data_IF_959320940357
#
_entry.id   IF_959320940357
#
_cell.length_a   1.000
_cell.length_b   1.000
_cell.length_c   1.000
_cell.angle_alpha   90.00
_cell.angle_beta   90.00
_cell.angle_gamma   90.00
#
_symmetry.space_group_name_H-M   'P 1'
#
loop_
_entity.id
_entity.type
_entity.pdbx_description
1 polymer ?
#
# COMPACT_ATOMS: atom_id res chain seq x y z
N UNK A 1 20.44 0.31 21.60
CA UNK A 1 20.88 -0.80 20.81
C UNK A 1 19.47 -1.30 20.35
N UNK A 2 19.55 -0.77 18.81
CA UNK A 2 18.22 -0.96 18.07
C UNK A 2 18.46 -2.32 17.40
N UNK A 3 17.75 -3.29 17.56
CA UNK A 3 17.51 -4.79 17.04
C UNK A 3 16.46 -4.60 16.15
N UNK A 4 17.43 -4.86 14.83
CA UNK A 4 17.51 -4.57 13.27
C UNK A 4 16.86 -5.93 13.19
N UNK A 5 15.40 -6.53 13.40
CA UNK A 5 15.20 -7.66 12.86
C UNK A 5 15.25 -7.52 11.62
N UNK A 6 15.97 -8.15 10.74
CA UNK A 6 16.59 -8.30 9.68
C UNK A 6 15.87 -10.14 9.40
N UNK A 7 14.77 -10.28 8.40
CA UNK A 7 14.34 -11.39 8.12
C UNK A 7 13.59 -12.18 8.92
N UNK A 8 12.77 -12.97 8.48
CA UNK A 8 11.88 -14.07 9.48
C UNK A 8 13.24 -15.29 9.07
N UNK A 9 13.57 -16.02 10.01
CA UNK A 9 14.51 -17.02 10.04
C UNK A 9 13.86 -18.26 9.57
N UNK A 10 14.11 -18.58 8.01
CA UNK A 10 13.70 -19.74 7.23
C UNK A 10 13.75 -20.58 8.31
N UNK A 11 13.97 -21.16 9.34
CA UNK A 11 13.58 -22.47 10.18
C UNK A 11 12.81 -22.20 11.05
N UNK A 12 12.66 -20.97 11.12
CA UNK A 12 10.71 -21.12 11.78
C UNK A 12 9.57 -21.40 10.62
N UNK A 13 9.96 -21.47 9.52
CA UNK A 13 9.13 -21.78 8.81
C UNK A 13 8.55 -23.33 8.29
N UNK A 14 10.07 -24.17 8.87
CA UNK A 14 9.74 -25.46 8.34
C UNK A 14 8.74 -26.20 9.32
N UNK A 15 7.24 -26.23 9.24
CA UNK A 15 6.13 -26.70 9.56
C UNK A 15 5.23 -26.60 8.35
N UNK A 16 5.16 -27.99 8.32
CA UNK A 16 4.31 -28.29 7.10
C UNK A 16 2.77 -27.71 6.95
N UNK A 17 2.20 -27.83 5.44
CA UNK A 17 0.68 -27.59 4.81
C UNK A 17 0.36 -25.85 5.43
N UNK A 18 0.41 -25.22 5.89
CA UNK A 18 0.25 -23.73 6.45
C UNK A 18 0.57 -22.84 5.26
N UNK A 19 -0.52 -22.05 4.97
CA UNK A 19 -0.69 -20.87 4.24
C UNK A 19 -0.21 -19.73 4.81
N UNK A 20 0.66 -18.86 4.08
CA UNK A 20 0.75 -17.82 5.04
C UNK A 20 0.86 -16.77 3.79
N UNK A 21 0.06 -15.24 4.87
CA UNK A 21 0.15 -14.20 3.75
C UNK A 21 0.65 -13.11 4.37
N UNK A 22 2.34 -12.51 3.84
CA UNK A 22 2.39 -11.65 3.87
C UNK A 22 2.35 -10.51 4.08
N UNK A 23 2.31 -9.02 5.06
CA UNK A 23 1.78 -8.21 4.85
C UNK A 23 2.71 -6.63 5.46
N UNK A 24 2.97 -6.01 4.57
CA UNK A 24 3.82 -4.75 5.39
C UNK A 24 3.55 -4.04 6.26
N UNK A 25 4.55 -3.47 7.53
CA UNK A 25 4.38 -2.85 8.48
C UNK A 25 4.85 -3.72 9.49
N UNK A 26 4.47 -3.31 10.81
CA UNK A 26 4.65 -4.16 12.12
C UNK A 26 3.82 -5.04 12.63
N UNK A 27 3.96 -5.43 13.84
CA UNK A 27 3.04 -6.44 14.75
C UNK A 27 1.65 -5.77 15.34
N UNK A 28 1.94 -4.04 15.10
CA UNK A 28 0.76 -3.35 15.52
C UNK A 28 0.24 -2.46 14.60
N UNK A 29 0.30 -2.85 13.15
CA UNK A 29 -0.14 -2.21 12.44
C UNK A 29 -1.66 -2.64 12.03
N UNK A 30 -2.53 -1.95 11.38
CA UNK A 30 -3.75 -1.51 11.02
C UNK A 30 -4.42 -2.96 10.29
N UNK A 31 -3.36 -3.12 9.26
CA UNK A 31 -3.32 -4.11 7.90
C UNK A 31 -3.24 -5.51 9.00
N UNK A 32 -2.65 -5.99 9.90
CA UNK A 32 -2.55 -7.47 10.25
C UNK A 32 -3.60 -7.35 11.46
N UNK A 33 -4.23 -6.34 11.79
CA UNK A 33 -5.45 -6.43 12.47
C UNK A 33 -6.71 -6.45 11.59
N UNK A 34 -6.70 -6.03 10.63
CA UNK A 34 -7.57 -6.46 9.80
C UNK A 34 -7.70 -7.29 9.20
N UNK A 35 -6.48 -8.17 8.44
CA UNK A 35 -6.85 -9.36 7.41
C UNK A 35 -6.77 -10.41 8.52
N UNK A 36 -6.29 -10.60 9.92
CA UNK A 36 -6.58 -11.56 11.00
C UNK A 36 -8.15 -11.50 11.36
N UNK A 37 -8.54 -10.08 11.10
CA UNK A 37 -10.27 -10.49 11.44
C UNK A 37 -11.24 -10.89 10.29
N UNK A 38 -10.84 -10.15 9.18
CA UNK A 38 -11.36 -10.46 7.80
C UNK A 38 -11.21 -12.62 7.25
N UNK A 39 -9.85 -12.56 7.38
CA UNK A 39 -9.67 -13.82 7.14
C UNK A 39 -9.31 -15.09 8.29
N UNK A 40 -9.47 -14.70 9.29
CA UNK A 40 -9.47 -15.60 10.68
C UNK A 40 -8.48 -16.47 10.66
N UNK A 41 -8.86 -17.37 11.11
CA UNK A 41 -7.82 -19.00 10.97
C UNK A 41 -7.60 -19.45 9.60
N UNK A 42 -8.00 -18.89 8.36
CA UNK A 42 -7.66 -19.62 7.33
C UNK A 42 -6.49 -19.39 6.80
N UNK A 43 -5.29 -18.73 7.14
CA UNK A 43 -4.03 -18.77 6.71
C UNK A 43 -3.28 -17.86 8.21
N UNK A 44 -2.36 -18.08 8.55
CA UNK A 44 -1.78 -17.26 8.93
C UNK A 44 -1.12 -15.83 8.20
N UNK A 45 -1.48 -14.61 9.31
CA UNK A 45 -1.09 -13.13 8.39
C UNK A 45 0.41 -12.92 9.50
N UNK A 46 1.12 -12.29 8.89
CA UNK A 46 2.83 -12.48 9.52
C UNK A 46 2.74 -10.93 8.49
N UNK A 47 3.94 -10.15 8.98
CA UNK A 47 4.23 -8.79 9.11
C UNK A 47 5.98 -9.07 8.64
N UNK A 48 6.22 -8.41 7.15
CA UNK A 48 7.17 -8.02 6.69
C UNK A 48 7.99 -6.65 7.05
N UNK A 49 8.72 -6.40 7.52
CA UNK A 49 9.24 -4.94 7.87
C UNK A 49 9.11 -4.20 6.40
N UNK A 50 9.60 -3.00 6.09
CA UNK A 50 9.77 -2.12 5.20
C UNK A 50 10.40 -2.82 4.41
N UNK A 51 10.11 -3.70 3.10
CA UNK A 51 10.59 -3.94 2.00
C UNK A 51 10.52 -3.59 0.74
N UNK A 52 11.96 -2.94 0.39
CA UNK A 52 11.90 -2.22 -1.00
C UNK A 52 11.92 -3.34 -2.32
N UNK A 53 11.72 -4.45 -2.27
CA UNK A 53 11.96 -5.66 -2.76
C UNK A 53 11.03 -6.71 -2.78
N UNK A 54 10.03 -6.50 -2.29
CA UNK A 54 8.52 -7.68 -1.73
C UNK A 54 8.23 -8.53 -3.43
N UNK A 55 8.50 -7.80 -4.32
CA UNK A 55 7.97 -8.10 -5.41
C UNK A 55 9.20 -9.44 -5.99
N UNK A 56 10.54 -9.07 -5.77
CA UNK A 56 11.38 -9.97 -5.94
C UNK A 56 11.67 -10.71 -5.14
N UNK A 57 10.97 -10.36 -4.04
CA UNK A 57 10.89 -11.95 -2.98
C UNK A 57 9.75 -13.00 -3.39
N UNK A 58 8.85 -12.09 -3.47
CA UNK A 58 7.62 -13.03 -3.72
C UNK A 58 7.83 -13.93 -5.42
N UNK A 59 8.67 -13.40 -6.43
CA UNK A 59 8.56 -14.32 -7.65
C UNK A 59 9.77 -15.08 -7.44
N UNK A 60 10.93 -15.19 -6.15
CA UNK A 60 11.98 -16.24 -5.95
C UNK A 60 11.51 -17.04 -5.10
N UNK A 61 10.35 -16.84 -4.24
CA UNK A 61 9.63 -17.91 -3.33
C UNK A 61 8.68 -18.28 -4.04
N UNK A 62 8.03 -18.04 -5.02
CA UNK A 62 6.50 -18.69 -5.42
C UNK A 62 6.90 -20.12 -5.96
N UNK A 63 7.73 -20.81 -6.58
CA UNK A 63 8.80 -21.54 -7.05
C UNK A 63 8.56 -22.68 -5.47
N UNK A 64 8.77 -22.07 -4.40
CA UNK A 64 9.60 -22.98 -3.48
C UNK A 64 8.48 -22.84 -2.56
N UNK A 65 7.34 -21.85 -2.08
CA UNK A 65 6.42 -21.91 -1.08
C UNK A 65 5.16 -21.63 -2.04
N UNK A 66 5.09 -22.02 -2.99
CA UNK A 66 3.43 -21.34 -3.41
C UNK A 66 2.51 -21.55 -2.73
N UNK A 67 2.37 -21.21 -0.79
CA UNK A 67 1.56 -21.10 -0.13
C UNK A 67 2.15 -19.68 0.84
N UNK A 68 3.07 -19.30 0.04
CA UNK A 68 3.16 -18.10 0.65
C UNK A 68 2.67 -16.91 -0.63
N UNK A 69 2.14 -16.14 -0.04
CA UNK A 69 1.49 -14.93 -0.08
C UNK A 69 2.15 -13.35 0.45
N UNK A 70 1.57 -12.31 -0.84
CA UNK A 70 2.48 -11.20 -0.13
C UNK A 70 1.12 -10.18 -0.49
N UNK A 71 0.71 -9.28 0.17
CA UNK A 71 0.04 -7.99 -0.26
C UNK A 71 0.48 -6.83 0.48
N UNK A 72 1.11 -5.82 -0.08
CA UNK A 72 1.94 -4.38 -0.21
C UNK A 72 0.52 -3.34 -0.51
N UNK A 73 1.25 -2.14 0.12
CA UNK A 73 0.97 -0.52 -0.26
C UNK A 73 0.49 -0.81 -1.82
N UNK A 74 -0.45 0.24 -2.30
CA UNK A 74 -0.47 0.64 -3.51
C UNK A 74 0.91 0.76 -4.43
N UNK A 75 1.68 2.04 -3.26
CA UNK A 75 2.51 3.21 -3.67
C UNK A 75 2.32 3.78 -5.29
N UNK A 76 3.46 2.87 -6.23
CA UNK A 76 3.27 4.15 -7.26
C UNK A 76 3.05 3.02 -8.47
N UNK A 77 2.19 1.73 -8.44
CA UNK A 77 1.78 1.03 -9.51
C UNK A 77 0.81 1.55 -9.84
N UNK A 78 0.86 1.08 -11.14
CA UNK A 78 -0.43 1.89 -12.12
C UNK A 78 -1.77 1.35 -12.02
N UNK A 79 -2.94 1.71 -12.60
CA UNK A 79 -3.95 0.83 -12.40
C UNK A 79 -4.20 -0.79 -12.94
N UNK A 80 -2.94 -0.70 -14.36
CA UNK A 80 -2.67 -1.56 -14.98
C UNK A 80 -2.62 -3.23 -14.40
N UNK A 81 -1.33 -2.52 -14.00
CA UNK A 81 -0.71 -3.80 -13.10
C UNK A 81 -1.27 -4.11 -11.88
N UNK A 82 -1.96 -3.31 -11.19
CA UNK A 82 -3.15 -3.93 -9.81
C UNK A 82 -3.93 -4.55 -10.73
N UNK A 83 -4.49 -3.90 -11.41
CA UNK A 83 -5.75 -4.97 -12.18
C UNK A 83 -5.21 -6.27 -12.21
N UNK A 84 -3.88 -6.42 -13.10
CA UNK A 84 -3.21 -7.53 -13.15
C UNK A 84 -3.08 -8.62 -11.97
N UNK A 85 -2.64 -7.84 -11.17
CA UNK A 85 -2.05 -8.41 -9.93
C UNK A 85 -3.63 -9.26 -9.09
N UNK A 86 -4.83 -8.47 -8.93
CA UNK A 86 -5.48 -9.30 -8.69
C UNK A 86 -6.55 -10.73 -9.55
N UNK A 87 -6.35 -9.87 -10.79
CA UNK A 87 -6.72 -11.38 -12.02
C UNK A 87 -6.08 -11.74 -11.89
N UNK A 88 -4.66 -12.25 -11.42
CA UNK A 88 -3.88 -13.70 -11.87
C UNK A 88 -3.58 -13.87 -10.47
N UNK A 89 -3.58 -13.14 -9.66
CA UNK A 89 -3.18 -13.95 -7.89
C UNK A 89 -4.34 -14.96 -7.14
N UNK A 90 -3.41 -16.13 -6.82
CA UNK A 90 -2.06 -16.63 -6.95
C UNK A 90 -1.97 -17.07 -8.26
N UNK A 91 -0.54 -16.63 -8.82
CA UNK A 91 0.22 -17.26 -9.91
C UNK A 91 1.04 -17.91 -9.64
N UNK A 92 1.30 -19.26 -9.69
CA UNK A 92 2.09 -20.24 -9.06
C UNK A 92 3.20 -19.91 -10.82
N UNK A 93 2.95 -19.72 -12.09
CA UNK A 93 4.33 -18.61 -12.77
C UNK A 93 4.79 -17.51 -13.24
N UNK A 94 4.34 -16.90 -12.12
CA UNK A 94 5.09 -15.25 -11.95
C UNK A 94 5.60 -15.22 -10.30
N UNK A 95 4.56 -14.71 -9.64
CA UNK A 95 4.29 -14.47 -8.53
C UNK A 95 2.69 -14.60 -7.30
N UNK A 96 3.10 -14.69 -5.99
CA UNK A 96 1.78 -14.76 -4.93
C UNK A 96 1.98 -13.77 -4.65
N UNK A 97 1.68 -12.30 -5.27
CA UNK A 97 1.96 -10.42 -4.98
C UNK A 97 0.40 -10.35 -5.29
N UNK A 98 -0.15 -9.78 -4.09
CA UNK A 98 -1.09 -8.70 -4.56
C UNK A 98 -1.03 -7.11 -3.97
N UNK A 99 -1.33 -6.44 -5.13
CA UNK A 99 -1.26 -5.03 -4.53
C UNK A 99 -2.58 -4.15 -4.20
N UNK A 100 -2.62 -3.29 -3.52
CA UNK A 100 -4.03 -2.97 -2.72
C UNK A 100 -4.92 -1.80 -3.53
N UNK A 101 -6.31 -1.99 -4.59
CA UNK A 101 -5.97 -0.90 -5.56
C UNK A 101 -6.16 0.52 -5.29
N UNK A 102 -6.54 0.38 -3.53
CA UNK A 102 -6.48 1.93 -3.19
C UNK A 102 -4.87 1.94 -2.47
N UNK A 103 -4.46 3.00 -2.15
CA UNK A 103 -3.25 3.50 -1.86
C UNK A 103 -3.05 2.55 -0.13
N UNK A 104 -3.71 2.23 0.90
CA UNK A 104 -3.33 1.55 1.99
C UNK A 104 -4.66 1.05 2.41
N UNK A 105 -4.31 -0.18 3.34
CA UNK A 105 -5.53 -0.80 3.88
C UNK A 105 -6.85 0.42 4.61
N UNK A 106 -6.24 1.55 5.03
CA UNK A 106 -6.99 2.22 5.59
C UNK A 106 -7.92 2.87 4.86
N UNK A 107 -7.96 3.13 3.78
CA UNK A 107 -8.76 4.31 2.67
C UNK A 107 -10.03 3.22 2.67
N UNK A 108 -9.85 1.92 2.69
CA UNK A 108 -11.08 1.11 2.14
C UNK A 108 -12.22 1.66 3.83
N UNK A 109 -11.40 1.70 4.77
CA UNK A 109 -12.15 2.41 6.01
C UNK A 109 -12.33 4.17 6.25
N UNK A 110 -12.49 4.62 5.12
CA UNK A 110 -12.63 5.92 4.93
C UNK A 110 -14.16 6.11 3.97
N UNK A 111 -14.62 5.23 4.43
CA UNK A 111 -16.27 5.35 3.85
C UNK A 111 -17.23 5.41 4.88
N UNK A 112 -17.57 6.50 4.70
CA UNK A 112 -18.53 6.93 5.63
C UNK A 112 -20.12 6.43 5.64
N UNK A 113 -21.18 5.58 4.68
CA UNK A 113 -21.64 4.59 4.46
C UNK A 113 -21.02 3.29 5.13
N UNK A 114 -19.90 2.39 5.26
CA UNK A 114 -19.47 1.84 5.63
C UNK A 114 -19.40 2.37 7.40
N UNK A 115 -18.41 3.10 7.66
CA UNK A 115 -18.03 3.66 9.26
C UNK A 115 -19.18 3.66 9.86
N UNK A 116 -20.49 4.46 9.57
CA UNK A 116 -21.61 4.64 10.19
C UNK A 116 -22.41 3.54 10.73
N UNK A 117 -22.11 2.62 10.24
CA UNK A 117 -22.90 1.46 10.76
C UNK A 117 -21.56 0.21 12.03
N UNK A 118 -20.88 0.94 12.64
CA UNK A 118 -19.67 1.25 13.52
C UNK A 118 -21.06 0.52 14.73
N UNK A 119 -20.97 -0.33 15.82
CA UNK A 119 -21.76 0.39 16.60
C UNK A 119 -21.04 0.93 17.45
N UNK A 120 -19.92 1.60 17.65
CA UNK A 120 -18.87 2.22 18.01
C UNK A 120 -19.48 4.13 17.48
N UNK A 121 -19.80 3.86 16.51
CA UNK A 121 -20.11 5.17 15.83
C UNK A 121 -21.22 6.34 16.72
N UNK A 122 -20.80 6.99 16.98
CA UNK A 122 -22.28 7.90 17.61
C UNK A 122 -22.20 9.69 16.98
N UNK A 123 -21.97 9.72 15.64
CA UNK A 123 -22.04 10.45 14.43
C UNK A 123 -22.90 10.38 13.69
N UNK A 124 -23.57 10.89 12.91
CA UNK A 124 -24.16 10.99 11.71
C UNK A 124 -22.95 10.79 10.54
N UNK A 125 -24.14 10.41 9.17
CA UNK A 125 -23.28 9.60 7.89
C UNK A 125 -22.68 11.79 7.39
N UNK A 126 -23.34 12.53 7.29
CA UNK A 126 -23.30 13.49 7.10
C UNK A 126 -22.19 14.16 8.16
N UNK A 127 -22.14 14.07 9.09
CA UNK A 127 -20.99 14.96 10.35
C UNK A 127 -20.16 13.78 10.02
N UNK A 128 -20.21 12.33 9.42
CA UNK A 128 -18.46 11.83 9.30
C UNK A 128 -18.01 12.11 7.30
N UNK A 129 -18.97 12.40 6.33
CA UNK A 129 -18.44 13.13 5.29
C UNK A 129 -18.02 14.17 4.94
N UNK A 130 -18.72 15.17 6.21
CA UNK A 130 -18.30 16.64 6.68
C UNK A 130 -16.64 16.69 6.64
N UNK A 131 -16.54 16.08 7.79
CA UNK A 131 -15.73 15.39 8.83
C UNK A 131 -14.02 15.26 7.59
N UNK A 132 -14.70 14.18 6.85
CA UNK A 132 -13.72 13.25 5.99
C UNK A 132 -12.85 14.62 5.04
N UNK A 133 -14.04 15.13 4.52
CA UNK A 133 -14.15 15.77 3.54
C UNK A 133 -12.84 16.91 4.13
N UNK A 134 -13.32 17.79 5.33
CA UNK A 134 -12.18 18.77 5.93
C UNK A 134 -10.91 18.34 5.94
N UNK A 135 -11.00 17.09 6.44
CA UNK A 135 -9.48 16.72 6.88
C UNK A 135 -8.29 16.42 5.82
N UNK A 136 -9.56 16.20 4.71
CA UNK A 136 -8.93 15.55 3.34
C UNK A 136 -8.44 16.65 2.32
N UNK A 137 -9.10 17.90 2.69
CA UNK A 137 -8.93 19.45 1.88
C UNK A 137 -7.33 19.37 2.88
N UNK A 138 -7.38 19.96 4.41
CA UNK A 138 -6.12 20.45 4.92
C UNK A 138 -4.76 19.75 4.43
N UNK A 139 -5.16 18.44 3.65
CA UNK A 139 -3.84 17.61 3.37
C UNK A 139 -3.89 17.32 2.19
N UNK A 140 -4.70 17.76 1.11
CA UNK A 140 -4.84 17.58 -0.82
C UNK A 140 -3.42 17.64 -0.82
N UNK A 141 -2.71 18.97 -0.91
CA UNK A 141 -1.92 19.17 -1.77
C UNK A 141 -0.81 18.51 -1.25
N UNK A 142 -0.53 18.54 -0.19
CA UNK A 142 0.77 17.91 0.82
C UNK A 142 0.69 16.50 0.00
N UNK A 143 -0.23 15.90 -0.23
CA UNK A 143 -0.64 14.34 -0.64
C UNK A 143 -0.33 14.48 -1.75
N UNK A 144 -0.85 15.35 -2.68
CA UNK A 144 -0.63 15.26 -3.80
C UNK A 144 1.15 15.69 -4.52
N UNK A 145 2.20 16.89 -3.60
CA UNK A 145 2.86 16.96 -3.95
C UNK A 145 3.94 15.78 -3.38
N UNK A 146 4.01 14.86 -2.28
CA UNK A 146 4.61 13.74 -2.06
C UNK A 146 3.86 12.89 -3.11
N UNK A 147 3.14 12.28 -3.51
CA UNK A 147 2.62 11.66 -4.57
C UNK A 147 3.32 11.93 -6.04
N UNK A 148 3.81 13.27 -6.27
CA UNK A 148 4.58 13.81 -7.58
C UNK A 148 6.46 13.26 -7.44
N UNK A 149 6.69 13.72 -5.76
CA UNK A 149 8.25 13.10 -5.44
C UNK A 149 8.12 11.61 -5.40
N UNK A 150 7.36 10.85 -5.00
CA UNK A 150 7.42 9.68 -5.06
C UNK A 150 7.15 9.21 -6.40
N UNK A 151 6.53 9.44 -7.39
CA UNK A 151 6.83 9.29 -9.19
C UNK A 151 7.90 9.59 -9.85
N UNK A 152 8.94 10.68 -9.29
CA UNK A 152 10.17 10.84 -9.46
C UNK A 152 10.95 10.26 -9.31
N UNK A 153 10.93 9.62 -8.04
CA UNK A 153 11.96 8.87 -7.35
C UNK A 153 11.63 7.31 -8.07
N UNK A 154 10.70 6.68 -8.05
CA UNK A 154 10.63 5.30 -9.08
C UNK A 154 10.96 5.66 -10.24
N UNK A 155 10.62 6.70 -11.42
CA UNK A 155 11.18 7.06 -12.49
C UNK A 155 12.86 6.94 -12.66
N UNK A 156 13.75 7.35 -11.34
CA UNK A 156 14.62 7.12 -10.99
C UNK A 156 15.46 5.62 -10.48
N UNK A 157 14.78 5.09 -10.17
CA UNK A 157 14.86 3.18 -9.98
C UNK A 157 15.45 2.76 -11.49
N UNK A 158 15.08 2.84 -12.29
CA UNK A 158 14.99 2.16 -13.11
C UNK A 158 15.92 1.95 -13.92
N UNK A 159 16.39 0.41 -14.53
CA UNK A 159 17.62 0.28 -15.11
C UNK A 159 18.44 1.07 -16.37
N UNK A 160 18.64 2.44 -16.44
CA UNK A 160 18.91 3.10 -18.08
C UNK A 160 19.92 2.95 -18.30
N UNK A 161 20.93 2.23 -17.50
CA UNK A 161 22.61 1.86 -18.24
C UNK A 161 23.02 0.64 -18.01
N UNK A 162 23.14 -0.19 -18.93
CA UNK A 162 23.71 -1.73 -19.21
C UNK A 162 24.99 -1.94 -18.26
N UNK A 163 25.38 -2.75 -17.63
CA UNK A 163 26.48 -3.20 -17.39
C UNK A 163 27.40 -3.82 -18.08
N UNK A 164 28.81 -3.46 -17.95
CA UNK A 164 29.72 -4.13 -19.12
C UNK A 164 30.29 -5.12 -19.14
N UNK A 165 30.02 -6.23 -20.05
CA UNK A 165 30.18 -7.75 -20.01
C UNK A 165 31.28 -8.11 -20.40
N UNK A 166 32.32 -7.44 -21.45
CA UNK A 166 33.72 -7.81 -21.70
C UNK A 166 34.73 -7.43 -21.28
N UNK A 167 35.37 -8.18 -20.30
CA UNK A 167 36.49 -7.86 -19.68
C UNK A 167 37.77 -7.55 -20.18
N UNK A 168 38.13 -7.66 -21.87
CA UNK A 168 39.02 -7.18 -22.74
C UNK A 168 39.27 -6.02 -22.73
N UNK A 169 37.95 -4.84 -22.67
CA UNK A 169 37.66 -3.80 -22.87
C UNK A 169 38.49 -2.98 -21.62
N UNK A 170 38.58 -4.05 -20.93
CA UNK A 170 38.67 -3.18 -19.42
C UNK A 170 40.68 -3.74 -18.90
N UNK A 171 41.33 -3.48 -20.10
CA UNK A 171 42.78 -4.27 -19.72
C UNK A 171 43.74 -3.39 -19.09
N UNK A 172 43.73 -1.92 -18.48
CA UNK A 172 44.11 -1.49 -17.21
C UNK A 172 42.94 -0.33 -16.63
N UNK A 173 43.60 0.26 -15.60
CA UNK A 173 42.65 1.18 -15.12
C UNK A 173 42.29 2.18 -15.55
N UNK A 174 43.13 2.99 -16.80
CA UNK A 174 42.76 4.19 -17.77
C UNK A 174 42.12 3.79 -18.51
N UNK A 175 42.13 2.65 -19.07
CA UNK A 175 41.07 2.27 -20.19
C UNK A 175 39.47 1.62 -19.63
N UNK A 176 39.85 1.61 -18.39
CA UNK A 176 38.11 1.23 -17.72
C UNK A 176 37.52 2.50 -17.24
N UNK A 177 38.60 3.73 -16.77
CA UNK A 177 37.67 4.56 -16.62
C UNK A 177 37.50 5.39 -17.59
N UNK A 178 38.51 5.46 -18.73
CA UNK A 178 37.85 5.96 -20.03
C UNK A 178 36.43 5.43 -20.66
N UNK A 179 36.41 4.02 -20.46
CA UNK A 179 35.27 3.25 -21.27
C UNK A 179 33.98 4.23 -20.17
N UNK A 180 34.10 3.96 -18.60
CA UNK A 180 33.11 4.65 -17.66
C UNK A 180 32.53 6.08 -18.07
N UNK A 181 33.58 6.81 -18.16
CA UNK A 181 33.20 8.22 -18.50
C UNK A 181 32.73 8.42 -19.89
N UNK A 182 33.01 7.89 -20.74
CA UNK A 182 32.52 8.13 -22.11
C UNK A 182 30.95 7.03 -22.38
N UNK A 183 30.62 6.93 -21.48
CA UNK A 183 29.20 6.52 -21.50
C UNK A 183 28.18 7.17 -21.55
N UNK A 184 27.56 7.11 -22.68
CA UNK A 184 26.71 8.26 -23.47
C UNK A 184 25.70 8.06 -22.56
N UNK A 185 24.80 6.83 -22.16
CA UNK A 185 23.75 6.82 -21.07
C UNK A 185 23.89 7.42 -19.65
N UNK A 186 25.24 8.04 -19.67
CA UNK A 186 25.41 9.12 -18.69
C UNK A 186 24.50 10.53 -18.98
N UNK A 187 25.31 10.58 -20.07
CA UNK A 187 25.05 12.59 -20.62
C UNK A 187 23.57 12.30 -20.41
N UNK A 188 23.18 11.10 -21.46
CA UNK A 188 21.10 11.54 -21.43
C UNK A 188 20.61 11.52 -20.56
N UNK A 189 21.23 10.73 -19.09
CA UNK A 189 19.97 10.05 -17.93
C UNK A 189 20.29 11.75 -17.30
N UNK A 190 21.48 12.71 -17.28
CA UNK A 190 21.48 13.86 -16.97
C UNK A 190 20.54 15.13 -17.49
N UNK A 191 20.59 14.68 -18.58
CA UNK A 191 19.44 16.20 -19.28
C UNK A 191 18.16 15.20 -19.13
N UNK A 192 17.58 14.28 -18.79
CA UNK A 192 16.37 13.47 -18.55
C UNK A 192 15.89 13.82 -17.46
N UNK A 193 16.89 13.80 -16.71
CA UNK A 193 16.80 14.30 -15.14
C UNK A 193 16.33 15.76 -14.64
N UNK A 194 17.07 16.36 -15.33
CA UNK A 194 17.06 17.99 -15.50
C UNK A 194 15.45 18.90 -16.31
N UNK A 195 15.02 17.83 -17.07
CA UNK A 195 14.05 18.34 -17.60
C UNK A 195 12.84 17.54 -16.90
N UNK A 196 13.15 16.19 -16.33
CA UNK A 196 12.24 15.94 -15.08
C UNK A 196 11.71 16.69 -13.80
N UNK A 197 12.64 17.40 -13.29
CA UNK A 197 13.09 17.97 -12.38
C UNK A 197 12.72 19.44 -12.91
N UNK A 198 12.65 20.16 -13.80
CA UNK A 198 12.37 21.73 -14.25
C UNK A 198 10.89 21.77 -13.69
N UNK A 199 10.72 23.08 -13.44
CA UNK A 199 9.52 23.79 -12.92
C UNK A 199 8.19 23.20 -13.47
N UNK A 200 8.70 23.51 -15.13
CA UNK A 200 7.71 23.62 -15.89
C UNK A 200 6.38 21.59 -15.95
N UNK A 201 7.63 20.74 -15.83
CA UNK A 201 7.47 19.37 -15.87
C UNK A 201 6.59 19.04 -14.22
N UNK A 202 7.30 19.65 -13.24
CA UNK A 202 7.21 19.21 -11.81
C UNK A 202 5.42 19.95 -11.66
N UNK A 203 5.54 21.24 -12.23
CA UNK A 203 3.79 21.61 -12.13
C UNK A 203 2.81 20.96 -13.04
N UNK A 204 3.29 20.78 -14.22
CA UNK A 204 2.35 19.78 -15.12
C UNK A 204 2.32 18.56 -13.92
N UNK A 205 2.68 17.73 -13.45
CA UNK A 205 2.97 16.32 -12.77
C UNK A 205 1.98 16.76 -11.78
N UNK A 206 2.35 18.12 -11.05
CA UNK A 206 1.32 18.45 -9.77
C UNK A 206 -0.01 18.66 -9.93
N UNK A 207 -0.14 18.93 -11.13
CA UNK A 207 -1.77 19.61 -11.67
C UNK A 207 -2.16 18.54 -12.28
N UNK A 208 -1.51 17.52 -12.97
CA UNK A 208 -2.56 16.09 -13.79
C UNK A 208 -2.82 15.16 -12.14
N UNK A 209 -2.25 15.29 -11.64
CA UNK A 209 -2.38 14.47 -10.12
C UNK A 209 -3.23 15.37 -8.96
N UNK A 210 -3.68 16.78 -9.34
CA UNK A 210 -4.74 17.11 -8.12
C UNK A 210 -5.29 16.90 -9.01
N UNK A 211 -5.84 17.10 -10.59
CA UNK A 211 -7.42 16.90 -11.40
C UNK A 211 -7.73 15.54 -11.18
N UNK A 212 -6.37 14.44 -11.15
CA UNK A 212 -6.95 13.09 -10.97
C UNK A 212 -7.78 12.86 -9.49
N UNK A 213 -6.86 13.38 -8.83
CA UNK A 213 -7.56 13.67 -7.31
C UNK A 213 -8.32 14.05 -7.23
N UNK A 214 -8.81 15.43 -7.88
CA UNK A 214 -10.49 16.22 -7.18
C UNK A 214 -11.50 15.96 -8.01
N UNK A 215 -10.96 15.40 -9.33
CA UNK A 215 -11.78 15.42 -10.54
C UNK A 215 -12.22 16.68 -11.43
N UNK A 216 -10.96 17.95 -10.83
CA UNK A 216 -10.95 18.88 -11.50
C UNK A 216 -11.62 19.91 -10.75
N UNK A 217 -12.09 19.89 -9.39
CA UNK A 217 -12.66 20.63 -8.77
C UNK A 217 -11.59 21.01 -7.35
N UNK A 218 -11.90 22.59 -7.10
CA UNK A 218 -11.01 22.91 -6.16
C UNK A 218 -11.44 22.40 -5.06
N UNK A 219 -12.60 21.75 -4.39
CA UNK A 219 -13.09 21.44 -3.06
C UNK A 219 -13.62 20.05 -3.20
N UNK A 220 -12.94 19.30 -2.58
CA UNK A 220 -13.54 17.92 -2.22
C UNK A 220 -14.56 17.80 -2.26
N UNK A 221 -15.31 17.27 -2.66
CA UNK A 221 -16.36 16.20 -2.36
C UNK A 221 -16.75 14.46 -2.40
N UNK A 222 -16.82 14.20 -1.41
CA UNK A 222 -17.29 12.57 -1.27
C UNK A 222 -18.14 11.94 -2.65
N UNK A 223 -17.35 10.92 -3.01
CA UNK A 223 -17.92 10.36 -4.45
C UNK A 223 -17.00 11.39 -5.63
N UNK A 224 -16.56 12.28 -5.27
CA UNK A 224 -16.04 12.79 -6.58
C UNK A 224 -14.16 12.36 -6.95
N UNK A 225 -14.10 12.49 -7.69
CA UNK A 225 -12.56 12.41 -8.20
C UNK A 225 -12.13 11.06 -7.20
N UNK A 226 -11.06 11.06 -7.62
CA UNK A 226 -9.90 10.02 -6.39
C UNK A 226 -9.65 10.05 -5.17
N UNK A 227 -9.69 11.38 -5.07
CA UNK A 227 -8.92 11.59 -3.60
C UNK A 227 -9.00 10.42 -2.47
N UNK A 228 -9.94 9.93 -2.41
CA UNK A 228 -10.39 8.59 -1.33
C UNK A 228 -9.63 7.76 -1.40
N UNK A 229 -9.04 7.36 -2.87
CA UNK A 229 -8.15 5.98 -3.16
C UNK A 229 -6.46 6.46 -3.55
N UNK A 230 -6.12 7.80 -2.93
CA UNK A 230 -5.30 8.17 -3.12
C UNK A 230 -3.99 9.06 -1.52
N UNK A 231 -5.13 9.90 -0.96
CA UNK A 231 -4.89 10.55 0.51
C UNK A 231 -4.35 9.24 0.99
N UNK A 232 -3.39 9.92 2.10
CA UNK A 232 -2.97 9.16 3.32
C UNK A 232 -4.27 8.40 4.47
N UNK A 233 -4.56 7.21 3.81
CA UNK A 233 -5.44 6.68 4.87
C UNK A 233 -4.62 6.92 6.41
N UNK A 234 -3.99 6.38 6.49
CA UNK A 234 -3.17 6.52 8.06
C UNK A 234 -3.41 7.83 8.84
N UNK A 235 -3.04 8.91 8.15
CA UNK A 235 -3.46 10.24 8.66
C UNK A 235 -4.71 10.88 8.37
N UNK A 236 -5.75 10.63 7.28
CA UNK A 236 -6.67 10.49 7.62
C UNK A 236 -7.77 9.80 8.63
N UNK A 237 -7.49 8.74 8.24
CA UNK A 237 -8.40 7.71 9.43
C UNK A 237 -8.22 7.91 10.90
N UNK A 238 -7.17 8.56 11.06
CA UNK A 238 -6.67 8.62 13.07
C UNK A 238 -7.42 10.15 13.20
N UNK A 239 -7.73 10.90 12.36
CA UNK A 239 -8.46 12.31 12.68
C UNK A 239 -9.97 11.80 12.63
N UNK A 240 -10.13 11.40 11.59
CA UNK A 240 -11.93 10.72 11.54
C UNK A 240 -12.14 10.28 12.74
N UNK A 241 -11.48 8.91 13.12
CA UNK A 241 -11.90 8.04 13.96
C UNK A 241 -10.97 8.68 15.41
N UNK A 242 -11.98 9.32 15.65
CA UNK A 242 -11.72 10.55 17.17
C UNK A 242 -12.53 10.07 18.54
N UNK A 243 -12.43 10.56 19.51
CA UNK A 243 -13.28 10.04 20.53
C UNK A 243 -14.77 10.88 20.83
N UNK A 244 -14.69 12.08 19.74
CA UNK A 244 -15.93 12.56 19.86
C UNK A 244 -16.99 12.59 18.94
N UNK A 245 -16.71 11.43 18.10
CA UNK A 245 -17.32 10.66 17.00
C UNK A 245 -17.72 9.48 17.11
N UNK A 246 -16.72 8.72 18.01
CA UNK A 246 -16.74 6.98 18.21
C UNK A 246 -16.36 6.51 19.68
N UNK A 247 -16.71 5.97 20.46
CA UNK A 247 -17.37 5.81 21.78
C UNK A 247 -17.17 3.97 21.56
N UNK A 248 -15.52 3.49 22.08
CA UNK A 248 -15.52 1.94 22.25
C UNK A 248 -15.00 1.81 23.93
N UNK A 249 -15.37 0.75 24.12
CA UNK A 249 -14.93 0.37 25.56
C UNK A 249 -14.15 -0.84 25.55
N UNK A 250 -13.34 -1.42 26.20
CA UNK A 250 -12.88 -2.30 26.20
C UNK A 250 -13.55 -3.32 27.41
N UNK A 251 -13.56 -4.47 27.68
CA UNK A 251 -14.04 -5.54 28.21
C UNK A 251 -13.98 -5.27 29.93
N UNK A 252 -13.32 -4.43 30.12
CA UNK A 252 -13.31 -3.75 31.58
C UNK A 252 -14.31 -2.68 31.78
N UNK A 253 -14.95 -2.23 30.80
CA UNK A 253 -15.37 -1.04 30.51
C UNK A 253 -14.77 0.10 30.62
N UNK A 254 -13.70 0.18 30.20
CA UNK A 254 -12.76 1.61 30.48
C UNK A 254 -12.69 2.04 28.51
N UNK A 255 -13.06 3.43 28.40
CA UNK A 255 -12.80 4.11 27.09
C UNK A 255 -11.47 3.65 26.64
N UNK A 256 -11.46 3.34 25.13
CA UNK A 256 -10.35 2.76 24.36
C UNK A 256 -10.50 4.55 23.55
N UNK A 257 -8.77 4.84 23.50
CA UNK A 257 -8.73 5.92 22.55
C UNK A 257 -7.70 5.80 21.60
N UNK A 258 -7.51 6.59 21.12
CA UNK A 258 -6.30 6.72 19.92
C UNK A 258 -6.11 5.27 18.85
N UNK A 259 -4.65 4.57 18.80
CA UNK A 259 -4.99 3.70 18.14
C UNK A 259 -5.51 2.31 18.38
N UNK A 260 -5.65 1.69 19.85
CA UNK A 260 -6.53 1.16 20.53
C UNK A 260 -7.76 1.44 20.04
N UNK A 261 -8.34 2.35 19.77
CA UNK A 261 -9.95 2.50 19.24
C UNK A 261 -10.00 2.58 17.80
N UNK A 262 -9.17 2.72 17.27
CA UNK A 262 -9.36 2.49 15.52
C UNK A 262 -8.89 1.16 15.47
N UNK A 263 -8.41 0.28 15.96
CA UNK A 263 -7.92 -0.94 15.68
C UNK A 263 -9.36 -1.63 15.65
N UNK A 264 -9.62 -1.45 17.16
CA UNK A 264 -10.86 -1.89 17.42
C UNK A 264 -12.05 -1.66 17.05
N UNK A 265 -12.54 -0.36 16.36
CA UNK A 265 -13.08 -0.05 15.40
C UNK A 265 -13.29 -1.00 13.56
N UNK A 266 -12.13 -0.53 13.41
CA UNK A 266 -11.75 -1.70 11.69
C UNK A 266 -11.84 -3.02 11.84
N UNK A 267 -11.25 -3.40 13.13
CA UNK A 267 -11.65 -4.71 13.55
C UNK A 267 -13.32 -5.47 13.52
N UNK A 268 -14.04 -4.58 14.07
CA UNK A 268 -15.38 -4.84 14.39
C UNK A 268 -15.84 -4.74 12.69
N UNK A 269 -15.41 -3.72 12.11
CA UNK A 269 -15.99 -3.06 10.73
C UNK A 269 -15.56 -4.77 9.64
N UNK A 270 -14.41 -5.29 9.99
CA UNK A 270 -13.99 -6.23 9.02
C UNK A 270 -14.57 -7.16 9.18
N UNK A 271 -15.29 -7.99 10.35
CA UNK A 271 -15.97 -9.01 10.58
C UNK A 271 -17.37 -9.17 10.26
N UNK A 272 -18.38 -7.79 10.38
CA UNK A 272 -19.19 -7.56 10.56
C UNK A 272 -19.99 -7.74 8.54
N UNK A 273 -20.40 -8.71 8.68
CA UNK A 273 -21.23 -8.86 7.69
C UNK A 273 -22.26 -7.66 7.41
N UNK A 274 -22.21 -6.59 6.30
CA UNK A 274 -22.39 -5.92 5.97
C UNK A 274 -22.66 -5.49 4.66
N UNK A 275 -23.89 -5.38 4.19
CA UNK A 275 -23.97 -5.18 2.32
C UNK A 275 -23.05 -3.91 1.85
N UNK A 276 -22.66 -3.15 2.75
CA UNK A 276 -22.04 -2.21 2.48
C UNK A 276 -20.01 -2.09 2.73
N UNK A 277 -19.57 -3.35 3.12
CA UNK A 277 -18.50 -3.52 3.01
C UNK A 277 -18.01 -3.07 1.62
N UNK A 278 -16.60 -2.71 1.77
CA UNK A 278 -16.03 -2.25 0.29
C UNK A 278 -15.84 -3.71 -0.71
N UNK A 279 -15.40 -3.70 -1.73
CA UNK A 279 -16.33 -4.89 -2.36
C UNK A 279 -14.22 -5.45 -2.46
N UNK A 280 -13.11 -4.84 -2.51
CA UNK A 280 -12.00 -5.29 -2.34
C UNK A 280 -11.66 -6.36 -1.50
N UNK A 281 -12.51 -6.13 -0.21
CA UNK A 281 -12.22 -6.60 0.86
C UNK A 281 -13.34 -8.10 0.94
N UNK A 282 -14.23 -7.82 0.48
CA UNK A 282 -15.17 -9.27 -0.23
C UNK A 282 -14.24 -9.90 -1.04
N UNK A 283 -13.67 -9.60 -1.89
CA UNK A 283 -12.75 -10.17 -3.17
C UNK A 283 -11.73 -10.70 -2.79
N UNK A 284 -10.82 -9.81 -1.78
CA UNK A 284 -9.86 -10.28 -1.27
C UNK A 284 -9.76 -12.04 -0.42
N UNK A 285 -10.79 -11.58 0.41
CA UNK A 285 -11.62 -12.96 1.13
C UNK A 285 -11.99 -14.38 0.28
N UNK A 286 -12.26 -13.86 -0.65
CA UNK A 286 -13.00 -14.99 -1.78
C UNK A 286 -11.34 -15.65 -2.25
N UNK A 287 -10.75 -14.92 -3.28
CA UNK A 287 -9.40 -15.35 -3.42
C UNK A 287 -8.46 -15.83 -2.42
N UNK A 288 -8.36 -15.57 -1.16
CA UNK A 288 -7.60 -16.56 -0.18
C UNK A 288 -8.35 -17.20 0.11
N UNK A 289 -9.78 -17.89 0.48
CA UNK A 289 -10.49 -19.02 0.68
C UNK A 289 -10.43 -19.65 -0.74
N UNK A 290 -10.82 -19.68 -1.85
CA UNK A 290 -11.08 -20.31 -3.17
C UNK A 290 -9.03 -21.01 -2.81
N UNK A 291 -8.31 -20.27 -2.75
CA UNK A 291 -6.85 -20.91 -2.70
C UNK A 291 -6.69 -21.63 -1.75
N UNK A 292 -6.99 -21.50 -0.48
CA UNK A 292 -6.50 -22.12 0.63
C UNK A 292 -7.61 -23.79 0.57
N UNK A 293 -9.15 -23.84 0.33
CA UNK A 293 -9.50 -24.65 -0.01
C UNK A 293 -9.82 -25.53 -1.14
N UNK A 294 -9.10 -25.14 -2.29
CA UNK A 294 -8.86 -25.89 -3.27
C UNK A 294 -10.00 -25.83 -4.56
N UNK A 295 -10.74 -24.43 -4.14
CA UNK A 295 -11.81 -24.37 -5.15
C UNK A 295 -11.80 -23.65 -6.20
#
# INVERSE_FOLDING_TARGET
MVEIRTGIRSEQVRAGGEHVLFVEGSDESLDQVVLRALLSNTLRVEVMGPSYSVRSAAQALAPHHPRYYFLIDRDHYDDEFIEQSWRRFPDANQDNLLVWRRREIENYFLDPPFLVKSEFCRTSMEGLTTTLENVAQERLFLDVANSVISSVREKQKMNWVQHFANPADFASKEAAVERLISQEAFVERSKEVSEMLSQDELTRWFEERLALMTGGRETLTYGMGRWIEMISGKKVLSQLLNPGRFQVKNKEGQTLTGKEMQKEIVRQLAVKNVNSRPSNLVELRRLVLERVEGK
#
